data_IF_122192581588
#
_entry.id   IF_122192581588
#
_cell.length_a   1.000
_cell.length_b   1.000
_cell.length_c   1.000
_cell.angle_alpha   90.00
_cell.angle_beta   90.00
_cell.angle_gamma   90.00
#
_symmetry.space_group_name_H-M   'P 1'
#
loop_
_entity.id
_entity.type
_entity.pdbx_description
1 polymer ?
#
# COMPACT_ATOMS: atom_id res chain seq x y z
N UNK A 1 35.26 -17.18 -28.02
CA UNK A 1 34.60 -16.75 -27.30
C UNK A 1 34.22 -18.15 -26.38
N UNK A 2 35.12 -18.00 -24.93
CA UNK A 2 35.61 -19.01 -24.28
C UNK A 2 33.99 -19.74 -24.05
N UNK A 3 33.74 -21.08 -23.94
CA UNK A 3 32.80 -22.00 -23.59
C UNK A 3 32.55 -21.84 -22.00
N UNK A 4 33.34 -21.71 -20.88
CA UNK A 4 33.26 -21.55 -19.67
C UNK A 4 32.75 -20.16 -19.27
N UNK A 5 32.88 -19.24 -20.63
CA UNK A 5 32.10 -18.25 -19.94
C UNK A 5 30.47 -17.96 -20.52
N UNK A 6 30.47 -18.80 -21.92
CA UNK A 6 29.17 -19.42 -22.45
C UNK A 6 28.24 -19.83 -21.23
N UNK A 7 28.66 -20.83 -20.31
CA UNK A 7 28.05 -21.99 -19.28
C UNK A 7 27.85 -20.65 -17.88
N UNK A 8 28.47 -20.35 -17.45
CA UNK A 8 28.76 -19.07 -16.47
C UNK A 8 27.73 -17.97 -16.67
N UNK A 9 27.59 -17.62 -18.01
CA UNK A 9 26.41 -16.55 -18.23
C UNK A 9 24.78 -17.31 -18.29
N UNK A 10 24.95 -19.04 -18.32
CA UNK A 10 24.02 -19.59 -18.30
C UNK A 10 22.99 -19.41 -16.80
N UNK A 11 23.88 -18.96 -15.61
CA UNK A 11 23.43 -19.23 -14.54
C UNK A 11 22.04 -18.29 -14.62
N UNK A 12 20.85 -18.65 -14.64
CA UNK A 12 19.27 -17.59 -14.79
C UNK A 12 19.18 -17.76 -13.80
N UNK A 13 17.86 -17.04 -13.25
CA UNK A 13 17.09 -17.10 -11.66
C UNK A 13 15.57 -18.01 -12.29
N UNK A 14 15.73 -18.48 -13.36
CA UNK A 14 14.42 -19.38 -14.01
C UNK A 14 14.47 -20.23 -12.99
N UNK A 15 13.11 -21.16 -12.59
CA UNK A 15 12.75 -22.54 -11.84
C UNK A 15 13.80 -23.56 -12.91
N UNK A 16 14.25 -24.30 -12.34
CA UNK A 16 14.54 -25.65 -13.14
C UNK A 16 13.06 -26.28 -13.52
N UNK A 17 12.08 -26.53 -13.02
CA UNK A 17 10.80 -27.11 -12.85
C UNK A 17 9.70 -26.54 -13.12
N UNK A 18 9.43 -25.49 -13.90
CA UNK A 18 7.94 -24.74 -14.20
C UNK A 18 6.65 -25.59 -13.74
N UNK A 19 6.30 -26.69 -13.63
CA UNK A 19 5.69 -27.22 -13.59
C UNK A 19 5.40 -27.81 -11.92
N UNK A 20 6.56 -27.86 -10.98
CA UNK A 20 6.79 -28.08 -9.85
C UNK A 20 6.47 -26.53 -9.28
N UNK A 21 7.06 -25.34 -9.98
CA UNK A 21 6.90 -24.46 -9.24
C UNK A 21 5.58 -24.04 -9.54
N UNK A 22 4.52 -24.21 -10.70
CA UNK A 22 3.02 -23.96 -10.96
C UNK A 22 2.50 -24.96 -9.74
N UNK A 23 2.20 -25.91 -9.71
CA UNK A 23 1.98 -26.74 -8.64
C UNK A 23 2.00 -26.20 -6.95
N UNK A 24 3.20 -25.98 -6.40
CA UNK A 24 3.86 -25.27 -5.52
C UNK A 24 2.65 -23.61 -5.13
N UNK A 25 3.02 -22.83 -6.41
CA UNK A 25 2.21 -22.10 -6.43
C UNK A 25 0.23 -21.72 -6.18
N UNK A 26 0.02 -23.17 -7.02
CA UNK A 26 -1.33 -23.18 -6.44
C UNK A 26 -1.77 -24.04 -5.22
N UNK A 27 -0.86 -24.32 -4.41
CA UNK A 27 -0.83 -24.54 -3.05
C UNK A 27 -0.82 -23.83 -2.25
N UNK A 28 -0.02 -22.42 -2.79
CA UNK A 28 0.00 -21.86 -1.84
C UNK A 28 -1.46 -20.39 -1.65
N UNK A 29 -2.14 -20.47 -2.91
CA UNK A 29 -3.28 -20.03 -3.45
C UNK A 29 -4.33 -20.91 -2.73
N UNK A 30 -4.46 -21.72 -2.50
CA UNK A 30 -5.09 -22.57 -1.95
C UNK A 30 -5.70 -22.53 -0.38
N UNK A 31 -3.98 -22.49 0.58
CA UNK A 31 -3.79 -22.23 1.43
C UNK A 31 -4.49 -20.82 1.89
N UNK A 32 -4.31 -19.80 0.90
CA UNK A 32 -4.67 -18.50 1.18
C UNK A 32 -6.17 -18.43 1.45
N UNK A 33 -6.93 -19.17 -0.16
CA UNK A 33 -8.33 -19.10 0.05
C UNK A 33 -9.27 -20.17 1.24
N UNK A 34 -8.41 -20.67 1.62
CA UNK A 34 -8.82 -21.57 3.16
C UNK A 34 -8.01 -20.49 4.02
N UNK A 35 -7.54 -19.88 4.22
CA UNK A 35 -7.33 -18.74 5.27
C UNK A 35 -8.47 -17.97 5.45
N UNK A 36 -8.56 -17.55 4.35
CA UNK A 36 -10.25 -15.98 4.25
C UNK A 36 -11.27 -17.04 4.29
N UNK A 37 -11.22 -17.64 3.69
CA UNK A 37 -12.95 -18.76 3.65
C UNK A 37 -12.63 -18.80 5.66
N UNK A 38 -11.95 -19.24 6.02
CA UNK A 38 -12.18 -19.12 7.27
C UNK A 38 -11.79 -18.77 8.70
N UNK A 39 -11.32 -17.55 7.84
CA UNK A 39 -11.05 -16.31 9.09
C UNK A 39 -11.87 -15.54 10.17
N UNK A 40 -12.97 -16.06 9.53
CA UNK A 40 -14.26 -15.50 11.38
C UNK A 40 -14.19 -16.78 12.09
N UNK A 41 -13.71 -17.69 11.77
CA UNK A 41 -13.49 -19.08 12.96
C UNK A 41 -12.31 -18.98 13.60
N UNK A 42 -11.51 -18.27 13.08
CA UNK A 42 -9.46 -18.22 13.80
C UNK A 42 -9.68 -16.62 14.98
N UNK A 43 -8.67 -17.23 15.47
CA UNK A 43 -8.53 -15.47 16.92
C UNK A 43 -8.31 -14.47 16.02
N UNK A 44 -8.81 -13.23 16.11
CA UNK A 44 -8.66 -12.02 15.86
C UNK A 44 -7.28 -11.75 15.59
N UNK A 45 -6.47 -12.04 16.61
CA UNK A 45 -4.97 -11.67 16.84
C UNK A 45 -4.74 -12.44 18.05
N UNK A 46 -3.33 -12.62 17.91
CA UNK A 46 -2.36 -14.04 18.87
C UNK A 46 -1.15 -13.45 19.57
N UNK A 47 -0.71 -13.86 20.13
CA UNK A 47 0.76 -13.26 20.96
C UNK A 47 1.67 -14.14 19.98
N UNK A 48 2.59 -13.79 19.78
CA UNK A 48 3.59 -15.12 18.90
C UNK A 48 3.96 -15.78 20.07
N UNK A 49 4.07 -16.97 20.56
CA UNK A 49 5.22 -18.39 21.44
C UNK A 49 6.47 -17.46 20.81
N UNK A 50 7.21 -17.54 22.75
CA UNK A 50 8.75 -17.47 22.31
C UNK A 50 9.33 -18.37 21.49
N UNK A 51 9.46 -19.31 21.38
CA UNK A 51 9.91 -20.75 20.48
C UNK A 51 9.96 -19.83 19.35
N UNK A 52 8.96 -19.31 18.57
CA UNK A 52 8.55 -19.27 17.19
C UNK A 52 9.65 -18.33 16.69
N UNK A 53 9.33 -16.90 17.61
CA UNK A 53 10.18 -15.49 17.86
C UNK A 53 11.31 -16.05 17.82
N UNK A 54 12.12 -16.86 18.52
CA UNK A 54 13.33 -17.22 18.61
C UNK A 54 13.61 -17.84 17.39
N UNK A 55 12.60 -18.70 17.11
CA UNK A 55 13.12 -19.12 15.15
C UNK A 55 13.72 -17.57 14.45
N UNK A 56 13.02 -17.04 14.37
CA UNK A 56 13.62 -15.94 13.26
C UNK A 56 14.90 -15.21 13.45
N UNK A 57 15.58 -16.08 14.67
CA UNK A 57 16.65 -15.31 15.03
C UNK A 57 18.05 -16.20 14.19
N UNK A 58 17.88 -16.46 13.14
CA UNK A 58 18.72 -17.30 12.08
C UNK A 58 19.73 -16.98 11.89
N UNK A 59 21.11 -17.78 10.92
CA UNK A 59 21.68 -16.88 10.34
C UNK A 59 21.52 -16.84 8.64
N UNK A 60 22.08 -16.02 8.16
CA UNK A 60 21.86 -15.93 6.67
C UNK A 60 21.98 -16.77 5.85
N UNK A 61 21.24 -17.44 5.29
CA UNK A 61 21.33 -18.63 4.18
C UNK A 61 22.13 -18.61 3.42
N UNK A 62 23.33 -19.29 3.22
CA UNK A 62 24.50 -19.20 1.71
C UNK A 62 23.77 -20.01 0.62
N UNK A 63 22.73 -20.98 0.70
CA UNK A 63 22.53 -21.49 -0.52
C UNK A 63 21.24 -21.42 -0.54
N UNK A 64 20.76 -22.39 -1.82
CA UNK A 64 19.55 -22.48 -2.16
C UNK A 64 18.58 -22.68 -1.03
N UNK A 65 17.04 -22.22 -1.06
CA UNK A 65 15.97 -22.90 0.54
C UNK A 65 15.15 -23.46 -0.99
N UNK A 66 14.03 -24.92 0.06
CA UNK A 66 13.22 -25.52 -0.36
C UNK A 66 11.74 -24.25 -0.35
N UNK A 67 11.71 -24.03 -1.38
CA UNK A 67 10.01 -23.16 -1.82
C UNK A 67 8.97 -23.61 -0.85
N UNK A 68 9.21 -24.96 -0.86
CA UNK A 68 7.74 -25.86 0.33
C UNK A 68 7.74 -26.13 1.49
N UNK A 69 9.25 -26.11 2.04
CA UNK A 69 9.52 -26.02 3.60
C UNK A 69 9.22 -24.39 3.98
N UNK A 70 9.86 -23.62 3.10
CA UNK A 70 9.13 -21.75 3.18
C UNK A 70 7.64 -21.55 3.45
N UNK A 71 7.61 -22.18 2.26
CA UNK A 71 5.79 -22.18 2.58
C UNK A 71 5.37 -22.39 3.86
N UNK A 72 5.26 -24.00 3.78
CA UNK A 72 4.48 -24.33 4.83
C UNK A 72 5.38 -23.67 6.40
N UNK A 73 6.80 -22.80 6.29
CA UNK A 73 7.22 -22.52 7.98
C UNK A 73 6.20 -20.99 7.66
N UNK A 74 5.42 -20.32 6.54
CA UNK A 74 4.65 -19.06 6.44
C UNK A 74 3.35 -19.66 7.21
N UNK A 75 2.96 -21.15 6.11
CA UNK A 75 1.41 -21.66 7.39
C UNK A 75 1.64 -21.53 8.67
N UNK A 76 2.33 -21.97 9.13
CA UNK A 76 3.03 -22.48 10.33
C UNK A 76 3.03 -21.67 11.80
N UNK A 77 3.66 -20.61 11.37
CA UNK A 77 5.21 -19.83 11.92
C UNK A 77 4.52 -18.40 11.97
N UNK A 78 3.77 -18.15 10.85
CA UNK A 78 3.58 -16.50 10.52
C UNK A 78 1.87 -16.00 10.04
N UNK A 79 1.80 -16.67 9.12
CA UNK A 79 0.05 -16.88 8.62
C UNK A 79 -0.77 -16.59 10.49
N UNK A 80 -0.61 -17.32 11.70
CA UNK A 80 -2.10 -17.31 12.60
C UNK A 80 -1.25 -16.30 13.41
N UNK A 81 0.10 -15.67 13.12
CA UNK A 81 0.44 -14.53 14.45
C UNK A 81 0.45 -12.56 13.41
N UNK A 82 -0.45 -12.97 12.64
CA UNK A 82 -0.56 -12.03 11.93
C UNK A 82 -1.12 -10.89 12.51
N UNK A 83 -1.61 -9.26 12.17
CA UNK A 83 -2.15 -8.19 13.05
C UNK A 83 -3.40 -8.41 13.06
N UNK A 84 -4.57 -9.27 12.39
CA UNK A 84 -6.20 -9.09 12.40
C UNK A 84 -7.18 -8.56 11.53
N UNK A 85 -6.24 -7.53 11.09
CA UNK A 85 -6.53 -6.22 10.43
C UNK A 85 -7.96 -6.98 9.13
N UNK A 86 -7.69 -8.17 8.72
CA UNK A 86 -8.77 -8.41 8.12
C UNK A 86 -10.23 -9.65 8.52
N UNK A 87 -10.10 -9.64 9.92
CA UNK A 87 -10.73 -10.00 10.56
C UNK A 87 -11.63 -9.70 10.66
N UNK A 88 -13.30 -9.60 10.99
CA UNK A 88 -14.72 -8.77 10.69
C UNK A 88 -14.59 -8.14 12.16
N UNK A 89 -14.19 -9.03 13.55
CA UNK A 89 -14.32 -8.54 14.80
C UNK A 89 -12.53 -7.50 14.92
N UNK A 90 -12.29 -7.34 14.05
CA UNK A 90 -11.17 -6.26 14.21
C UNK A 90 -11.38 -5.10 14.38
N UNK A 91 -11.00 -4.26 15.37
CA UNK A 91 -11.65 -2.85 15.50
C UNK A 91 -10.49 -2.05 16.34
N UNK A 92 -9.60 -2.66 15.89
CA UNK A 92 -7.87 -1.70 16.19
C UNK A 92 -8.07 -0.80 15.08
N UNK A 93 -7.98 1.08 15.30
CA UNK A 93 -6.70 1.77 14.45
C UNK A 93 -7.82 1.49 13.47
N UNK A 94 -7.26 2.45 11.85
CA UNK A 94 -7.86 2.31 10.51
C UNK A 94 -6.95 2.07 9.78
N UNK A 95 -7.38 0.27 10.18
CA UNK A 95 -6.51 -0.26 9.17
C UNK A 95 -7.48 -1.14 8.11
N UNK A 96 -6.97 -0.97 6.90
CA UNK A 96 -7.63 -1.50 5.30
C UNK A 96 -7.71 -3.07 5.65
N UNK A 97 -8.74 -3.69 5.82
CA UNK A 97 -8.73 -5.59 5.68
C UNK A 97 -8.97 -6.09 4.50
N UNK A 98 -8.72 -5.42 3.08
CA UNK A 98 -8.73 -5.71 1.95
C UNK A 98 -9.82 -7.20 1.46
N UNK A 99 -9.81 -7.59 0.63
CA UNK A 99 -10.36 -8.23 -0.32
C UNK A 99 -10.09 -9.63 -1.07
N UNK A 100 -10.95 -10.49 -0.91
CA UNK A 100 -9.71 -11.86 -2.13
C UNK A 100 -9.73 -11.56 -3.12
N UNK A 101 -10.50 -10.69 -3.83
CA UNK A 101 -10.04 -10.25 -5.49
C UNK A 101 -8.93 -8.95 -5.63
N UNK A 102 -8.98 -8.28 -4.31
CA UNK A 102 -7.87 -7.38 -4.26
C UNK A 102 -6.17 -8.49 -3.91
N UNK A 103 -6.51 -9.48 -3.70
CA UNK A 103 -5.29 -10.73 -3.08
C UNK A 103 -4.99 -10.83 -4.40
N UNK A 104 -6.11 -11.18 -4.97
CA UNK A 104 -5.61 -11.74 -6.66
C UNK A 104 -5.21 -10.86 -7.63
N UNK A 105 -5.43 -9.51 -7.55
CA UNK A 105 -5.61 -8.49 -8.39
C UNK A 105 -4.02 -8.10 -7.71
N UNK A 106 -3.59 -8.70 -6.59
CA UNK A 106 -1.61 -8.11 -6.28
C UNK A 106 -1.21 -8.90 -7.12
N UNK A 107 -1.71 -10.11 -6.87
CA UNK A 107 -0.79 -11.55 -7.45
C UNK A 107 -0.39 -10.86 -9.21
N UNK A 108 -2.07 -10.90 -9.52
CA UNK A 108 -1.63 -10.29 -11.21
C UNK A 108 -0.46 -9.47 -11.02
N UNK A 109 -0.29 -8.48 -10.35
CA UNK A 109 0.19 -6.97 -11.10
C UNK A 109 2.12 -7.48 -9.94
N UNK A 110 1.71 -8.09 -9.18
CA UNK A 110 3.63 -8.91 -8.62
C UNK A 110 4.00 -10.00 -10.15
N UNK A 111 2.77 -10.42 -10.88
CA UNK A 111 3.65 -11.98 -11.54
C UNK A 111 3.80 -10.53 -12.64
N UNK A 112 2.97 -9.16 -13.44
CA UNK A 112 3.61 -8.42 -14.24
C UNK A 112 4.87 -7.87 -14.03
N UNK A 113 5.20 -7.17 -12.82
CA UNK A 113 6.32 -6.96 -12.42
C UNK A 113 6.81 -5.97 -13.15
N UNK A 114 5.73 -5.01 -13.51
CA UNK A 114 5.66 -3.91 -14.30
C UNK A 114 7.03 -2.42 -13.30
N UNK A 115 7.60 -1.92 -14.48
CA UNK A 115 8.55 -0.82 -13.76
C UNK A 115 8.03 0.59 -14.89
N UNK A 116 7.25 1.45 -14.18
CA UNK A 116 6.62 2.04 -14.83
C UNK A 116 7.48 4.09 -14.90
N UNK A 117 8.80 3.67 -15.36
CA UNK A 117 10.10 4.90 -15.18
C UNK A 117 9.57 5.91 -16.42
N UNK A 118 9.47 5.16 -17.25
CA UNK A 118 9.62 5.87 -18.68
C UNK A 118 9.32 5.05 -20.20
N UNK A 119 8.28 4.26 -20.02
CA UNK A 119 8.32 3.46 -21.31
C UNK A 119 6.76 3.77 -21.64
N UNK A 120 6.36 3.54 -22.65
CA UNK A 120 4.67 3.01 -22.72
C UNK A 120 4.42 1.95 -23.08
N UNK A 121 3.46 1.70 -21.82
CA UNK A 121 2.82 0.52 -20.95
C UNK A 121 1.41 0.02 -20.19
N UNK A 122 0.60 -0.55 -20.88
CA UNK A 122 -0.56 -0.64 -20.43
C UNK A 122 -1.22 -0.15 -18.80
N UNK A 123 -0.35 -0.56 -18.20
CA UNK A 123 -0.50 -0.24 -16.48
C UNK A 123 -1.18 1.36 -15.78
N UNK A 124 -0.30 2.00 -16.98
CA UNK A 124 -0.69 3.68 -17.05
C UNK A 124 -2.11 4.03 -17.37
N UNK A 125 -2.68 3.20 -18.46
CA UNK A 125 -3.59 3.38 -19.10
C UNK A 125 -4.57 3.17 -18.14
N UNK A 126 -4.23 1.69 -17.68
CA UNK A 126 -5.17 1.51 -16.60
C UNK A 126 -5.33 1.83 -15.14
N UNK A 127 -4.21 2.75 -14.83
CA UNK A 127 -4.59 3.40 -13.99
C UNK A 127 -5.31 4.95 -13.97
N UNK A 128 -5.14 5.22 -15.27
CA UNK A 128 -6.18 6.86 -15.73
C UNK A 128 -7.82 6.39 -15.43
N UNK A 129 -7.99 4.99 -16.30
CA UNK A 129 -9.04 4.48 -16.58
C UNK A 129 -9.71 4.16 -14.98
N UNK A 130 -9.06 3.72 -14.05
CA UNK A 130 -9.40 3.95 -12.50
C UNK A 130 -9.62 5.32 -11.67
N UNK A 131 -8.69 5.96 -12.25
CA UNK A 131 -8.87 7.70 -12.07
C UNK A 131 -10.01 8.19 -12.30
N UNK A 132 -10.30 7.93 -13.72
CA UNK A 132 -11.69 8.31 -14.24
C UNK A 132 -13.19 8.22 -13.56
N UNK A 133 -13.05 6.36 -13.00
CA UNK A 133 -14.01 5.97 -12.67
C UNK A 133 -14.36 6.58 -11.08
N UNK A 134 -13.12 6.99 -10.03
CA UNK A 134 -13.27 7.00 -8.85
C UNK A 134 -13.99 8.98 -9.29
N UNK A 135 -13.20 9.36 -9.79
CA UNK A 135 -13.66 11.00 -10.42
C UNK A 135 -15.03 10.77 -10.80
N UNK A 136 -16.08 9.96 -11.09
CA UNK A 136 -17.27 9.56 -11.39
C UNK A 136 -18.34 9.61 -10.03
N UNK A 137 -17.34 8.17 -9.16
CA UNK A 137 -18.10 7.86 -8.12
C UNK A 137 -18.26 8.96 -6.81
N UNK A 138 -17.23 9.86 -6.83
CA UNK A 138 -16.97 10.63 -6.10
C UNK A 138 -17.45 12.02 -6.51
N UNK A 139 -18.38 12.08 -7.58
CA UNK A 139 -19.10 13.15 -8.63
C UNK A 139 -18.46 14.40 -8.51
N UNK A 140 -16.82 14.59 -9.02
CA UNK A 140 -15.67 15.20 -9.02
C UNK A 140 -16.21 16.05 -10.27
N UNK A 141 -15.68 17.28 -10.63
CA UNK A 141 -15.62 17.84 -11.85
C UNK A 141 -14.99 17.38 -12.60
N UNK A 142 -15.09 17.38 -14.30
CA UNK A 142 -14.47 16.60 -15.82
C UNK A 142 -13.03 16.93 -15.30
N UNK A 143 -12.51 18.00 -15.14
CA UNK A 143 -11.15 18.08 -15.30
C UNK A 143 -10.64 18.34 -13.52
N UNK A 144 -11.00 17.15 -13.25
CA UNK A 144 -10.38 16.82 -11.92
C UNK A 144 -9.48 15.59 -12.23
N UNK A 145 -8.34 15.75 -11.83
CA UNK A 145 -7.16 14.46 -11.85
C UNK A 145 -6.73 14.17 -11.12
N UNK A 146 -5.74 12.83 -10.63
CA UNK A 146 -5.44 11.95 -9.73
C UNK A 146 -4.28 11.12 -9.92
N UNK A 147 -3.73 10.56 -9.04
CA UNK A 147 -2.82 9.82 -8.55
C UNK A 147 -3.03 8.72 -7.54
N UNK A 148 -2.50 7.49 -7.82
CA UNK A 148 -2.63 6.37 -6.98
C UNK A 148 -1.27 6.49 -6.12
N UNK A 149 -1.33 6.55 -4.94
CA UNK A 149 -0.21 6.83 -4.00
C UNK A 149 0.03 5.29 -2.84
N UNK A 150 0.89 5.31 -2.35
CA UNK A 150 0.99 4.09 -1.24
C UNK A 150 0.84 4.51 -0.11
N UNK A 151 0.66 6.00 0.36
CA UNK A 151 -0.59 6.66 1.72
C UNK A 151 -0.30 7.58 1.70
N UNK A 152 -0.96 8.20 3.02
CA UNK A 152 -1.57 9.66 2.84
C UNK A 152 -0.33 10.44 3.11
N UNK A 153 0.66 10.11 3.67
CA UNK A 153 1.99 10.79 3.92
C UNK A 153 2.56 11.24 2.63
N UNK A 154 2.83 10.62 1.44
CA UNK A 154 3.05 10.91 0.33
C UNK A 154 2.20 11.67 -0.85
N UNK A 155 1.09 11.40 -0.69
CA UNK A 155 -0.07 12.03 -0.97
C UNK A 155 0.00 13.68 -0.57
N UNK A 156 -0.08 14.06 0.72
CA UNK A 156 0.17 15.26 1.15
C UNK A 156 1.16 16.20 0.82
N UNK A 157 2.65 15.28 0.30
CA UNK A 157 3.48 15.57 -0.29
C UNK A 157 3.64 16.60 -1.68
N UNK A 158 2.38 16.43 -2.53
CA UNK A 158 2.68 16.20 -3.52
C UNK A 158 2.03 18.03 -3.90
N UNK A 159 3.29 18.18 -4.98
CA UNK A 159 2.61 20.32 -4.83
C UNK A 159 1.61 20.82 -5.13
N UNK A 160 0.10 20.26 -5.83
CA UNK A 160 -1.15 20.37 -6.18
C UNK A 160 -1.83 20.16 -5.42
N UNK A 161 -2.02 20.04 -3.91
CA UNK A 161 -3.15 19.47 -3.27
C UNK A 161 -3.78 20.69 -2.29
N UNK A 162 -4.94 20.83 -2.33
CA UNK A 162 -6.23 21.42 -1.24
C UNK A 162 -6.11 20.42 -0.51
N UNK A 163 -6.29 20.94 1.22
CA UNK A 163 -6.45 20.47 2.47
C UNK A 163 -7.24 19.26 2.74
N UNK A 164 -7.83 18.80 1.64
CA UNK A 164 -8.91 18.10 2.59
C UNK A 164 -9.27 16.60 1.73
N UNK A 165 -8.14 15.95 2.07
CA UNK A 165 -8.12 14.04 1.57
C UNK A 165 -8.52 13.50 2.81
N UNK A 166 -9.57 13.24 2.87
CA UNK A 166 -11.06 12.59 3.39
C UNK A 166 -10.47 11.57 3.37
N UNK A 167 -9.70 10.55 4.79
CA UNK A 167 -9.77 8.62 4.74
C UNK A 167 -11.20 7.85 4.57
N UNK A 168 -10.65 7.58 3.62
CA UNK A 168 -11.40 5.94 3.48
C UNK A 168 -10.39 4.97 3.18
N UNK A 169 -10.90 3.75 3.85
CA UNK A 169 -9.92 2.30 4.27
C UNK A 169 -9.82 1.37 2.98
N UNK A 170 -8.81 1.86 2.15
CA UNK A 170 -8.82 0.73 0.99
C UNK A 170 -6.76 0.91 0.30
N UNK A 171 -6.57 -0.42 0.60
CA UNK A 171 -5.05 -0.54 0.32
C UNK A 171 -4.54 0.34 -0.91
N UNK A 172 -5.17 1.10 -1.94
CA UNK A 172 -4.62 1.69 -2.67
C UNK A 172 -5.40 3.32 -2.33
N UNK A 173 -4.62 4.49 -2.33
CA UNK A 173 -5.14 5.52 -1.64
C UNK A 173 -4.95 6.28 -3.37
N UNK A 174 -6.27 6.46 -3.86
CA UNK A 174 -6.44 7.49 -5.26
C UNK A 174 -6.61 9.00 -4.55
N UNK A 175 -6.08 9.79 -4.89
CA UNK A 175 -5.81 11.39 -4.39
C UNK A 175 -6.34 11.96 -5.85
N UNK A 176 -7.48 12.50 -5.81
CA UNK A 176 -8.31 13.24 -7.08
C UNK A 176 -8.26 14.52 -6.63
N UNK A 177 -7.42 15.68 -7.30
CA UNK A 177 -7.41 16.63 -7.05
C UNK A 177 -8.06 18.01 -8.32
N UNK A 178 -8.69 18.80 -8.28
CA UNK A 178 -9.06 19.78 -9.17
C UNK A 178 -8.28 20.24 -9.81
N UNK A 179 -7.60 20.81 -11.07
CA UNK A 179 -6.61 21.51 -11.69
C UNK A 179 -6.52 22.61 -11.11
N UNK A 180 -5.55 23.35 -10.69
CA UNK A 180 -4.72 24.99 -10.66
C UNK A 180 -4.51 25.45 -11.45
N UNK A 181 -4.74 25.94 -11.94
CA UNK A 181 -4.40 26.92 -13.46
C UNK A 181 -3.39 28.25 -13.04
N UNK A 182 -3.26 28.15 -12.11
CA UNK A 182 -2.41 29.53 -11.31
C UNK A 182 -0.99 29.49 -11.66
N UNK A 183 -0.25 30.39 -12.11
CA UNK A 183 0.92 30.33 -12.64
C UNK A 183 2.12 30.63 -11.18
N UNK A 184 3.25 30.35 -10.74
CA UNK A 184 3.68 30.09 -10.24
C UNK A 184 4.53 31.80 -9.79
N UNK A 185 3.95 32.78 -8.98
CA UNK A 185 4.60 33.62 -8.53
C UNK A 185 4.53 33.30 -7.43
N UNK A 186 5.67 33.23 -6.14
CA UNK A 186 5.65 33.03 -4.82
C UNK A 186 4.97 32.34 -4.25
N UNK A 187 5.17 31.27 -3.99
CA UNK A 187 4.33 30.45 -2.73
C UNK A 187 4.66 30.64 -1.67
N UNK A 188 3.96 31.17 -0.60
CA UNK A 188 4.10 31.50 0.93
C UNK A 188 2.79 30.81 1.13
N UNK A 189 3.17 29.50 1.43
CA UNK A 189 2.02 28.66 1.48
C UNK A 189 1.66 28.41 3.30
N UNK A 190 0.60 29.57 3.73
CA UNK A 190 0.22 29.08 4.90
C UNK A 190 -0.87 28.04 4.64
N UNK A 191 0.02 27.02 5.58
CA UNK A 191 -1.15 26.30 5.43
C UNK A 191 -2.23 26.03 7.00
N UNK A 192 -3.58 26.09 6.44
CA UNK A 192 -4.31 25.98 7.62
C UNK A 192 -4.48 24.68 7.95
N UNK A 193 -4.63 24.38 9.19
CA UNK A 193 -5.25 22.81 9.58
C UNK A 193 -6.04 22.85 10.95
N UNK A 194 -7.35 22.45 11.07
CA UNK A 194 -8.13 22.34 12.45
C UNK A 194 -7.90 21.01 12.92
N UNK A 195 -7.70 21.04 14.40
CA UNK A 195 -7.45 19.58 15.14
C UNK A 195 -8.82 18.76 15.22
N UNK A 196 -8.45 17.53 15.64
CA UNK A 196 -7.16 16.79 15.74
C UNK A 196 -6.28 16.49 14.01
N UNK A 197 -5.23 16.38 13.84
CA UNK A 197 -4.54 16.29 12.88
C UNK A 197 -3.94 15.19 12.98
N UNK A 198 -3.95 14.36 11.47
CA UNK A 198 -3.20 12.82 11.62
C UNK A 198 -1.93 12.74 11.83
N UNK A 199 -1.41 12.10 12.13
CA UNK A 199 0.27 12.09 12.06
C UNK A 199 1.17 12.65 10.73
N UNK A 200 0.89 12.02 9.80
CA UNK A 200 1.22 12.46 8.57
C UNK A 200 1.25 13.94 8.16
N UNK A 201 0.31 14.64 8.69
CA UNK A 201 0.09 16.21 8.67
C UNK A 201 1.49 16.90 9.39
N UNK A 202 1.68 16.51 10.23
CA UNK A 202 3.00 17.20 10.88
C UNK A 202 3.90 16.04 10.49
N UNK A 203 4.52 15.06 10.32
CA UNK A 203 5.72 14.75 9.58
C UNK A 203 5.62 15.37 7.65
N UNK A 204 5.02 15.53 7.26
CA UNK A 204 4.59 16.19 5.52
C UNK A 204 5.35 17.76 6.10
N UNK A 205 4.97 18.38 7.04
CA UNK A 205 5.45 19.97 7.43
C UNK A 205 6.64 19.85 8.00
N UNK A 206 7.38 18.86 8.49
CA UNK A 206 8.88 18.70 9.44
C UNK A 206 9.53 18.49 7.53
N UNK A 207 9.21 17.86 7.00
CA UNK A 207 9.92 17.22 5.57
C UNK A 207 10.31 18.67 4.69
N UNK A 208 8.78 18.89 4.47
CA UNK A 208 8.78 20.48 3.64
C UNK A 208 9.87 21.57 3.63
N UNK A 209 10.39 21.45 5.78
CA UNK A 209 11.17 22.32 5.77
C UNK A 209 10.10 23.81 6.43
N UNK A 210 8.62 23.30 6.76
CA UNK A 210 7.83 24.04 7.28
C UNK A 210 8.14 25.10 8.50
N UNK A 211 7.84 25.96 8.92
CA UNK A 211 8.00 26.52 10.03
C UNK A 211 7.09 26.41 11.11
N UNK A 212 7.03 25.74 12.19
CA UNK A 212 5.96 25.79 12.91
C UNK A 212 4.84 27.02 13.38
N UNK A 213 5.05 28.56 12.35
CA UNK A 213 4.72 29.71 12.95
C UNK A 213 3.38 30.10 12.38
N UNK A 214 2.19 29.55 12.93
CA UNK A 214 0.76 29.75 13.53
C UNK A 214 -0.12 28.81 13.69
N UNK A 215 0.22 28.22 14.23
CA UNK A 215 -0.95 27.25 14.86
C UNK A 215 -2.31 27.85 15.55
N UNK A 216 -3.61 27.43 14.42
CA UNK A 216 -4.28 28.08 15.35
C UNK A 216 -5.05 26.45 16.29
N UNK A 217 -5.25 26.93 17.35
CA UNK A 217 -5.84 26.09 18.36
C UNK A 217 -7.89 26.23 18.69
N UNK A 218 -8.35 25.10 17.66
CA UNK A 218 -9.56 25.58 17.89
C UNK A 218 -9.99 24.63 19.37
N UNK A 219 -9.90 25.17 20.30
CA UNK A 219 -10.84 25.70 21.49
C UNK A 219 -12.35 25.13 21.25
N UNK A 220 -13.07 23.99 21.46
CA UNK A 220 -14.15 24.03 21.26
C UNK A 220 -15.62 24.75 22.00
N UNK A 221 -16.64 25.14 20.90
CA UNK A 221 -17.46 26.32 21.39
C UNK A 221 -17.31 27.61 21.27
N UNK A 222 -17.15 28.00 19.69
CA UNK A 222 -17.85 29.30 19.14
C UNK A 222 -18.44 28.85 17.34
N UNK A 223 -19.67 29.66 17.62
CA UNK A 223 -20.01 29.74 15.94
C UNK A 223 -18.76 30.83 14.96
N UNK A 224 -18.86 29.96 13.71
CA UNK A 224 -18.48 30.99 12.52
C UNK A 224 -19.74 31.37 12.14
N UNK A 225 -19.24 32.81 11.85
CA UNK A 225 -20.44 33.37 11.15
C UNK A 225 -20.21 33.33 9.93
N UNK A 226 -21.23 33.32 9.09
CA UNK A 226 -21.01 32.88 7.44
C UNK A 226 -20.45 34.38 6.90
N UNK A 227 -19.59 34.19 6.03
CA UNK A 227 -18.93 35.16 5.44
C UNK A 227 -18.58 34.25 4.08
N UNK A 228 -19.70 35.18 3.16
CA UNK A 228 -19.83 34.83 1.53
C UNK A 228 -18.17 34.49 0.63
#
# INVERSE_FOLDING_TARGET
MDSDVREKLQATLDPEDWRELRAQGHAMLDDMFDYLEQLRARPVWQIIPQPIRDGFHEPLPTGPGDLAAVHRRFVDDILPYAAGNAHPGFMGWVNGGGTPVGMLAEMLAAGLNANLGGRDQIPIAVERQVVEWVREIFRFPDDATGLFVTGTSTASGTPDQPAAAASAASPTHAIVAPRSTTRPSTITSVGVTTRPRTYSGANCSFMLGLRPSSWLRCQGRRRCPALW
#
